data_IF_737876036557
#
_entry.id   IF_737876036557
#
_cell.length_a   1.000
_cell.length_b   1.000
_cell.length_c   1.000
_cell.angle_alpha   90.00
_cell.angle_beta   90.00
_cell.angle_gamma   90.00
#
_symmetry.space_group_name_H-M   'P 1'
#
loop_
_entity.id
_entity.type
_entity.pdbx_description
1 polymer ?
#
# COMPACT_ATOMS: atom_id res chain seq x y z
N UNK A 1 -15.20 16.78 8.01
CA UNK A 1 -15.27 15.44 7.25
C UNK A 1 -14.60 15.46 5.83
N UNK A 2 -14.56 16.18 5.03
CA UNK A 2 -14.53 16.28 4.05
C UNK A 2 -12.72 16.43 3.14
N UNK A 3 -11.70 15.78 4.71
CA UNK A 3 -10.28 16.14 3.92
C UNK A 3 -9.59 14.72 3.98
N UNK A 4 -10.83 13.72 4.73
CA UNK A 4 -9.86 12.25 5.12
C UNK A 4 -10.39 11.61 3.65
N UNK A 5 -11.34 11.71 3.10
CA UNK A 5 -11.62 11.09 2.09
C UNK A 5 -10.80 11.70 1.12
N UNK A 6 -10.50 12.86 0.92
CA UNK A 6 -9.42 13.37 -0.56
C UNK A 6 -8.12 12.73 -0.34
N UNK A 7 -7.70 12.55 0.96
CA UNK A 7 -6.16 12.21 1.72
C UNK A 7 -6.39 10.22 0.95
N UNK A 8 -7.46 10.16 1.68
CA UNK A 8 -7.72 8.23 0.99
C UNK A 8 -7.40 8.14 -0.22
N UNK A 9 -8.01 9.27 -1.75
CA UNK A 9 -7.94 9.10 -2.70
C UNK A 9 -6.59 9.24 -3.37
N UNK A 10 -5.92 10.63 -2.74
CA UNK A 10 -4.98 11.08 -3.35
C UNK A 10 -3.81 9.49 -3.08
N UNK A 11 -3.73 9.52 -1.69
CA UNK A 11 -2.88 7.90 -1.26
C UNK A 11 -3.07 6.89 -2.06
N UNK A 12 -4.17 6.21 -2.42
CA UNK A 12 -5.05 5.11 -3.38
C UNK A 12 -4.16 5.64 -4.96
N UNK A 13 -4.45 6.94 -5.35
CA UNK A 13 -3.54 7.07 -6.25
C UNK A 13 -1.70 6.90 -6.45
N UNK A 14 -1.62 7.41 -5.52
CA UNK A 14 0.12 7.14 -5.21
C UNK A 14 0.59 5.78 -4.89
N UNK A 15 -0.37 4.48 -4.43
CA UNK A 15 -0.33 3.58 -4.42
C UNK A 15 -0.27 2.76 -5.50
N UNK A 16 -1.01 3.07 -5.99
CA UNK A 16 -1.56 2.13 -7.65
C UNK A 16 -0.41 2.79 -8.42
N UNK A 17 0.62 4.01 -8.71
CA UNK A 17 1.58 4.29 -9.68
C UNK A 17 2.83 3.21 -9.03
N UNK A 18 2.66 3.02 -7.76
CA UNK A 18 4.09 2.68 -7.40
C UNK A 18 3.82 1.18 -7.40
N UNK A 19 2.69 0.37 -7.29
CA UNK A 19 2.34 -0.69 -7.60
C UNK A 19 2.16 -1.25 -9.01
N UNK A 20 1.95 0.06 -9.82
CA UNK A 20 2.08 -0.28 -11.38
C UNK A 20 3.72 -0.65 -11.86
N UNK A 21 4.55 0.07 -11.23
CA UNK A 21 5.58 0.20 -11.43
C UNK A 21 6.84 -1.33 -10.63
N UNK A 22 5.86 -2.06 -9.75
CA UNK A 22 6.29 -3.17 -9.43
C UNK A 22 5.83 -4.14 -10.20
N UNK A 23 4.81 -4.05 -11.00
CA UNK A 23 4.04 -5.24 -12.01
C UNK A 23 4.30 -4.81 -13.07
N UNK A 24 4.92 -4.16 -13.72
CA UNK A 24 5.31 -3.89 -14.99
C UNK A 24 6.44 -5.09 -14.90
N UNK A 25 7.23 -5.64 -13.96
CA UNK A 25 8.37 -6.54 -14.45
C UNK A 25 7.37 -8.20 -14.61
N UNK A 26 6.38 -8.02 -14.20
CA UNK A 26 5.81 -9.24 -14.27
C UNK A 26 3.89 -9.54 -15.29
N UNK A 27 4.46 -8.07 -16.14
CA UNK A 27 3.71 -7.74 -17.06
C UNK A 27 2.16 -7.14 -16.49
N UNK A 28 1.80 -6.90 -15.48
CA UNK A 28 0.55 -6.96 -14.52
C UNK A 28 0.14 -5.37 -14.86
N UNK A 29 0.79 -4.52 -15.83
CA UNK A 29 0.71 -3.32 -15.30
C UNK A 29 -0.41 -2.44 -16.16
N UNK A 30 -1.43 -3.17 -16.42
CA UNK A 30 -2.75 -2.98 -16.64
C UNK A 30 -3.76 -3.57 -15.65
N UNK A 31 -3.22 -3.96 -14.77
CA UNK A 31 -4.03 -4.50 -13.78
C UNK A 31 -4.86 -3.13 -13.00
N UNK A 32 -6.37 -4.03 -12.71
CA UNK A 32 -7.24 -3.03 -11.85
C UNK A 32 -6.90 -2.93 -10.09
N UNK A 33 -6.09 -1.93 -10.03
CA UNK A 33 -5.77 -1.33 -8.19
C UNK A 33 -6.62 -0.75 -8.14
N UNK A 34 -7.61 -1.73 -7.01
CA UNK A 34 -8.63 -0.35 -6.14
C UNK A 34 -8.51 -0.75 -4.80
N UNK A 35 -9.41 0.12 -3.76
CA UNK A 35 -9.29 -0.92 -2.47
C UNK A 35 -9.20 -2.11 -2.12
N UNK A 36 -9.65 -2.44 -2.69
CA UNK A 36 -10.50 -4.23 -2.55
C UNK A 36 -9.73 -5.23 -3.03
N UNK A 37 -8.54 -4.64 -3.79
CA UNK A 37 -7.28 -5.50 -4.50
C UNK A 37 -6.50 -6.16 -3.46
N UNK A 38 -6.23 -7.30 -3.52
CA UNK A 38 -5.21 -7.55 -2.53
C UNK A 38 -3.81 -7.91 -3.19
N UNK A 39 -3.09 -7.84 -1.84
CA UNK A 39 -1.73 -8.16 -2.24
C UNK A 39 -1.31 -9.38 -3.11
N UNK A 40 -1.55 -10.18 -2.30
CA UNK A 40 -1.16 -11.54 -2.90
C UNK A 40 -1.92 -12.60 -3.99
N UNK A 41 -3.34 -12.44 -3.53
CA UNK A 41 -3.88 -13.13 -4.53
C UNK A 41 -4.49 -12.35 -6.02
N UNK A 42 -4.58 -11.06 -5.61
CA UNK A 42 -4.67 -10.47 -6.53
C UNK A 42 -3.75 -10.25 -7.43
N UNK A 43 -2.73 -9.12 -6.95
CA UNK A 43 -1.56 -8.72 -7.63
C UNK A 43 -0.45 -9.72 -7.46
N UNK A 44 -0.63 -10.75 -7.10
CA UNK A 44 1.02 -12.02 -7.48
C UNK A 44 2.08 -11.43 -6.72
N UNK A 45 2.43 -10.05 -5.38
CA UNK A 45 3.24 -9.87 -5.48
C UNK A 45 3.86 -11.07 -4.12
N UNK A 46 5.19 -10.93 -4.27
CA UNK A 46 5.95 -11.70 -3.49
C UNK A 46 6.32 -10.80 -2.16
N UNK A 47 6.56 -11.61 -0.75
CA UNK A 47 6.90 -10.87 -0.02
C UNK A 47 8.37 -9.94 0.17
N UNK A 48 8.59 -10.23 -0.88
CA UNK A 48 10.65 -8.94 -1.43
C UNK A 48 9.53 -7.71 -1.99
N UNK A 49 8.46 -8.08 -2.92
CA UNK A 49 7.58 -7.03 -3.44
C UNK A 49 6.98 -5.79 -2.45
N UNK A 50 7.06 -6.29 -1.14
CA UNK A 50 6.63 -5.78 -0.28
C UNK A 50 7.17 -5.14 0.62
N UNK A 51 8.65 -5.33 0.60
CA UNK A 51 9.58 -5.10 1.55
C UNK A 51 10.51 -4.11 0.35
N UNK A 52 10.14 -4.25 -0.58
CA UNK A 52 10.57 -2.82 -2.19
C UNK A 52 8.91 -1.93 -1.79
N UNK A 53 8.15 -1.87 -1.76
CA UNK A 53 6.77 -0.70 -1.42
C UNK A 53 7.01 -0.60 -0.81
N UNK A 54 7.59 -1.38 0.65
CA UNK A 54 7.64 -0.23 2.10
C UNK A 54 8.45 0.71 2.09
N UNK A 55 9.91 0.31 1.46
CA UNK A 55 11.07 1.15 0.76
C UNK A 55 10.37 2.57 -0.14
N UNK A 56 9.61 2.17 -0.92
CA UNK A 56 9.14 3.50 -2.04
C UNK A 56 8.13 4.04 -1.05
N UNK A 57 7.19 3.74 -0.66
CA UNK A 57 6.28 4.35 0.87
C UNK A 57 7.28 5.30 2.06
N UNK A 58 8.24 5.01 1.91
CA UNK A 58 8.69 5.51 3.51
C UNK A 58 9.85 7.05 2.75
N UNK A 59 10.37 6.64 1.43
CA UNK A 59 10.95 7.68 0.05
C UNK A 59 10.04 8.86 -0.07
N UNK A 60 8.32 8.61 -0.25
CA UNK A 60 8.09 9.17 -0.60
C UNK A 60 6.92 10.14 0.23
N UNK A 61 6.69 9.07 1.53
CA UNK A 61 5.90 9.56 2.76
C UNK A 61 7.02 10.40 3.84
N UNK A 62 8.46 9.76 3.44
CA UNK A 62 9.31 9.63 4.84
C UNK A 62 9.07 8.81 6.26
N UNK A 63 9.78 9.17 7.09
CA UNK A 63 9.68 8.17 7.94
C UNK A 63 8.29 8.39 8.92
N UNK A 64 7.41 8.98 8.42
CA UNK A 64 5.52 8.64 8.79
C UNK A 64 4.94 7.76 8.98
N UNK A 65 5.37 7.02 7.45
CA UNK A 65 4.19 5.85 6.86
C UNK A 65 5.62 4.11 7.35
N UNK A 66 5.76 3.32 8.31
CA UNK A 66 6.35 2.11 8.45
C UNK A 66 5.64 1.09 7.69
N UNK A 67 5.35 0.79 6.46
CA UNK A 67 5.04 -0.05 6.21
C UNK A 67 5.27 -1.46 6.81
N UNK A 68 6.64 -1.61 6.89
CA UNK A 68 7.45 -3.01 7.15
C UNK A 68 7.36 -3.10 8.76
N UNK A 69 6.60 -2.36 9.38
CA UNK A 69 6.07 -2.61 10.96
C UNK A 69 4.97 -2.98 10.87
N UNK A 70 4.38 -2.20 10.22
CA UNK A 70 2.84 -2.50 9.83
C UNK A 70 2.47 -3.73 9.60
N UNK A 71 3.40 -4.45 8.49
CA UNK A 71 3.43 -5.99 8.28
C UNK A 71 3.95 -6.96 9.37
N UNK A 72 4.70 -6.44 9.76
CA UNK A 72 5.30 -7.61 11.16
C UNK A 72 4.86 -7.43 12.11
N UNK A 73 3.88 -6.60 12.44
CA UNK A 73 2.81 -7.18 13.38
C UNK A 73 1.63 -7.77 12.92
N UNK A 74 1.35 -8.25 11.88
CA UNK A 74 0.33 -8.87 11.35
C UNK A 74 0.73 -10.51 11.70
N UNK A 75 -0.27 -11.56 11.36
CA UNK A 75 -0.07 -12.85 11.23
C UNK A 75 0.47 -13.21 9.71
N UNK A 76 0.47 -14.01 9.42
CA UNK A 76 0.70 -14.48 8.02
C UNK A 76 -0.37 -14.19 7.40
N UNK A 77 -1.47 -15.55 7.60
CA UNK A 77 -3.08 -15.07 7.04
C UNK A 77 -3.23 -13.55 7.03
N UNK A 78 -3.41 -12.96 7.55
CA UNK A 78 -3.13 -11.27 7.31
C UNK A 78 -2.51 -10.56 6.46
N UNK A 79 -1.28 -10.90 6.15
CA UNK A 79 -0.19 -10.60 5.25
C UNK A 79 -1.04 -10.68 3.88
N UNK A 80 -1.67 -12.37 3.87
CA UNK A 80 -1.74 -12.59 2.78
C UNK A 80 -3.34 -11.79 2.07
N UNK A 81 -4.00 -11.92 3.28
CA UNK A 81 -5.13 -11.21 2.90
C UNK A 81 -4.99 -9.72 2.71
N UNK A 82 -4.09 -9.35 3.06
CA UNK A 82 -3.74 -7.66 2.74
C UNK A 82 -4.59 -7.07 1.69
N UNK A 83 -5.43 -5.89 1.59
CA UNK A 83 -5.66 -5.30 0.79
C UNK A 83 -4.99 -4.03 0.38
N UNK A 84 -5.36 -3.15 -0.41
CA UNK A 84 -4.86 -1.83 -1.03
C UNK A 84 -5.41 -0.82 0.32
N UNK A 85 -6.57 -1.03 0.23
CA UNK A 85 -7.40 -0.29 0.94
C UNK A 85 -6.84 -0.39 2.51
N UNK A 86 -6.40 -1.49 3.17
CA UNK A 86 -6.05 -1.42 4.82
C UNK A 86 -4.60 -0.48 4.37
N UNK A 87 -3.69 -0.83 3.45
CA UNK A 87 -2.66 -0.09 2.89
C UNK A 87 -2.89 2.12 3.04
N UNK A 88 -4.01 2.06 2.08
CA UNK A 88 -4.24 2.92 2.11
C UNK A 88 -4.74 4.46 3.47
N UNK A 89 -5.42 2.86 4.35
CA UNK A 89 -6.07 3.74 5.56
C UNK A 89 -5.07 3.92 6.38
N UNK A 90 -4.02 2.77 6.20
CA UNK A 90 -3.00 2.71 7.31
C UNK A 90 -1.70 4.70 7.18
N UNK A 91 -1.71 4.36 6.20
CA UNK A 91 -0.99 5.46 5.34
C UNK A 91 -1.86 6.91 5.79
N UNK A 92 -2.90 7.07 5.81
CA UNK A 92 -3.67 8.72 5.83
C UNK A 92 -3.88 8.40 7.57
N UNK A 93 -3.90 7.42 7.87
CA UNK A 93 -4.41 7.46 9.93
C UNK A 93 -2.75 7.96 10.38
N UNK A 94 -1.35 7.24 9.64
CA UNK A 94 -0.28 7.92 9.63
C UNK A 94 0.22 9.43 9.45
N UNK A 95 -0.59 9.62 8.14
CA UNK A 95 -0.29 10.96 7.87
C UNK A 95 -1.01 12.06 8.77
N UNK A 96 -2.40 11.98 9.50
CA UNK A 96 -3.45 12.49 9.86
C UNK A 96 -2.62 12.49 11.59
N UNK A 97 -2.26 11.22 12.04
CA UNK A 97 -1.75 11.18 13.28
C UNK A 97 -0.42 11.89 13.99
N UNK A 98 0.03 13.27 12.78
CA UNK A 98 0.81 13.90 13.26
C UNK A 98 0.57 15.41 13.37
N UNK A 99 -0.70 15.68 14.22
CA UNK A 99 -1.19 17.29 14.61
C UNK A 99 0.16 17.61 16.38
#
# INVERSE_FOLDING_TARGET
>A
MTTETAAAGTVLADLTVMLRELLEEYGLDDAEIGRDTKFHDDLELESIDLVTLSGRLRDHYGDRVNFAEFIAERELDEIIALTVGELVDHVVASLAGKA
#
